data_IF_232533517075
#
_entry.id   IF_232533517075
#
_cell.length_a   1.000
_cell.length_b   1.000
_cell.length_c   1.000
_cell.angle_alpha   90.00
_cell.angle_beta   90.00
_cell.angle_gamma   90.00
#
_symmetry.space_group_name_H-M   'P 1'
#
loop_
_entity.id
_entity.type
_entity.pdbx_description
1 polymer ?
#
# COMPACT_ATOMS: atom_id res chain seq x y z
N UNK A 1 -20.38 6.15 18.21
CA UNK A 1 -19.24 5.83 18.61
C UNK A 1 -18.49 5.48 17.71
N UNK A 2 -19.34 3.95 16.36
CA UNK A 2 -18.12 3.23 15.59
C UNK A 2 -17.87 4.66 14.17
N UNK A 3 -18.72 5.07 13.78
CA UNK A 3 -18.27 6.14 12.71
C UNK A 3 -16.92 7.07 13.08
N UNK A 4 -16.92 7.68 14.25
CA UNK A 4 -15.61 8.33 14.83
C UNK A 4 -14.45 7.48 14.75
N UNK A 5 -14.86 6.01 15.43
CA UNK A 5 -13.04 5.25 15.38
C UNK A 5 -13.11 5.05 14.62
N UNK A 6 -13.78 4.55 13.65
CA UNK A 6 -13.04 4.04 12.08
C UNK A 6 -12.43 5.05 11.42
N UNK A 7 -13.34 6.38 11.28
CA UNK A 7 -12.69 7.66 10.45
C UNK A 7 -11.76 7.81 11.03
N UNK A 8 -10.87 8.09 12.69
CA UNK A 8 -10.05 8.21 13.45
C UNK A 8 -8.62 7.12 12.57
N UNK A 9 -9.41 5.83 12.64
CA UNK A 9 -8.30 4.84 12.32
C UNK A 9 -8.17 5.26 11.02
N UNK A 10 -8.97 5.56 9.61
CA UNK A 10 -8.41 5.73 8.89
C UNK A 10 -7.97 7.41 8.64
N UNK A 11 -8.23 7.71 9.12
CA UNK A 11 -7.39 9.20 8.95
C UNK A 11 -5.55 9.26 9.41
N UNK A 12 -5.39 8.33 10.36
CA UNK A 12 -4.09 7.75 10.64
C UNK A 12 -3.28 7.01 9.55
N UNK A 13 -4.21 6.08 8.85
CA UNK A 13 -3.53 5.76 7.17
C UNK A 13 -3.66 6.57 6.22
N UNK A 14 -3.59 8.04 6.40
CA UNK A 14 -3.58 8.77 5.49
C UNK A 14 -5.08 9.06 4.70
N UNK A 15 -5.94 9.08 5.38
CA UNK A 15 -7.61 9.49 4.48
C UNK A 15 -7.69 10.76 4.89
N UNK A 16 -7.63 11.64 4.12
CA UNK A 16 -7.99 12.90 4.23
C UNK A 16 -9.10 13.47 3.85
N UNK A 17 -10.04 12.93 3.05
CA UNK A 17 -11.50 13.44 2.37
C UNK A 17 -11.93 12.46 2.81
N UNK A 18 -13.67 12.37 3.43
CA UNK A 18 -14.62 11.20 3.45
C UNK A 18 -15.52 11.40 2.72
N UNK A 19 -15.97 10.73 1.92
CA UNK A 19 -17.20 10.81 1.18
C UNK A 19 -18.47 9.61 1.65
N UNK A 20 -19.18 10.42 2.08
CA UNK A 20 -20.21 9.34 2.82
C UNK A 20 -21.02 8.31 2.26
N UNK A 21 -21.56 7.72 1.94
CA UNK A 21 -22.56 6.21 1.33
C UNK A 21 -23.92 7.52 0.95
N UNK A 22 -24.22 7.50 -0.27
CA UNK A 22 -25.12 8.35 -0.03
C UNK A 22 -26.83 8.06 0.59
N UNK A 23 -27.55 9.26 0.92
CA UNK A 23 -28.63 9.27 1.77
C UNK A 23 -29.93 8.46 0.93
N UNK A 24 -30.54 7.48 1.38
CA UNK A 24 -31.46 7.34 0.31
C UNK A 24 -32.54 8.00 0.21
N UNK A 25 -33.40 8.18 -0.96
CA UNK A 25 -34.51 9.09 -1.37
C UNK A 25 -35.94 8.92 -0.15
N UNK A 26 -36.09 7.64 0.12
CA UNK A 26 -36.61 7.10 1.31
C UNK A 26 -36.33 6.02 1.96
N UNK A 27 -36.70 5.89 3.71
CA UNK A 27 -36.60 4.56 4.23
C UNK A 27 -37.90 3.44 4.33
N UNK A 28 -38.21 4.26 2.94
CA UNK A 28 -39.28 2.49 2.71
C UNK A 28 -38.66 1.52 1.59
N UNK A 29 -38.97 0.60 1.24
CA UNK A 29 -38.72 -0.51 0.11
C UNK A 29 -37.42 -0.97 0.44
N UNK A 30 -37.11 -1.35 -0.73
CA UNK A 30 -35.57 -2.69 -1.00
C UNK A 30 -34.22 -1.79 -0.50
N UNK A 31 -34.40 -0.39 -0.70
CA UNK A 31 -33.41 0.90 -0.98
C UNK A 31 -32.51 0.86 0.26
N UNK A 32 -33.86 0.53 1.22
CA UNK A 32 -33.03 0.67 2.82
C UNK A 32 -32.41 -0.58 3.25
N UNK A 33 -32.32 -1.73 2.54
CA UNK A 33 -31.48 -2.74 2.63
C UNK A 33 -30.43 -3.27 2.01
N UNK A 34 -30.07 -2.75 0.99
CA UNK A 34 -29.05 -2.44 0.10
C UNK A 34 -27.33 -1.68 1.07
N UNK A 35 -27.89 -0.95 2.27
CA UNK A 35 -27.03 -0.29 2.48
C UNK A 35 -26.92 0.26 3.74
N UNK A 36 -25.42 0.56 4.70
CA UNK A 36 -25.40 1.18 6.02
C UNK A 36 -26.56 2.57 6.99
N UNK A 37 -26.62 2.37 7.85
CA UNK A 37 -27.34 3.60 8.41
C UNK A 37 -27.31 4.77 7.32
N UNK A 38 -28.67 5.33 6.94
CA UNK A 38 -28.57 6.88 6.59
C UNK A 38 -28.23 7.68 7.59
N UNK A 39 -27.87 8.74 6.86
CA UNK A 39 -27.50 10.46 7.41
C UNK A 39 -28.33 11.05 7.16
N UNK A 40 -29.46 10.90 6.87
CA UNK A 40 -30.20 11.86 6.26
C UNK A 40 -31.47 12.21 7.15
N UNK A 41 -32.61 13.64 7.18
CA UNK A 41 -33.28 13.61 7.69
C UNK A 41 -34.36 12.70 8.45
N UNK A 42 -34.96 11.47 8.12
CA UNK A 42 -35.40 10.37 8.93
C UNK A 42 -34.37 9.42 9.61
N UNK A 43 -33.66 9.60 9.84
CA UNK A 43 -32.40 9.05 11.26
C UNK A 43 -33.06 9.56 12.18
N UNK A 44 -33.35 9.54 13.20
CA UNK A 44 -33.41 10.56 15.09
C UNK A 44 -32.80 11.07 15.56
N UNK A 45 -30.82 10.79 15.10
CA UNK A 45 -29.79 10.96 15.65
C UNK A 45 -29.58 12.64 14.22
N UNK A 46 -30.05 12.64 13.17
CA UNK A 46 -29.76 13.25 11.90
C UNK A 46 -29.52 14.84 12.54
N UNK A 47 -30.04 15.38 13.36
CA UNK A 47 -29.43 16.88 13.90
C UNK A 47 -28.40 16.80 15.08
N UNK A 48 -27.83 15.79 14.87
CA UNK A 48 -26.49 15.43 15.78
C UNK A 48 -25.30 15.14 15.08
N UNK A 49 -25.51 14.93 13.60
CA UNK A 49 -24.15 14.11 12.34
C UNK A 49 -23.68 14.93 12.28
N UNK A 50 -23.70 16.45 12.88
CA UNK A 50 -22.63 17.65 13.00
C UNK A 50 -21.81 17.28 13.66
N UNK A 51 -21.67 16.91 14.28
CA UNK A 51 -20.80 16.41 15.91
C UNK A 51 -19.57 15.66 15.34
N UNK A 52 -20.02 14.59 14.28
CA UNK A 52 -19.21 13.65 13.73
C UNK A 52 -18.58 14.63 12.10
N UNK A 53 -19.16 15.52 11.43
CA UNK A 53 -18.31 16.48 10.70
C UNK A 53 -17.59 17.42 10.97
N UNK A 54 -18.08 18.18 12.06
CA UNK A 54 -17.17 19.08 12.65
C UNK A 54 -15.80 18.84 13.12
N UNK A 55 -15.50 17.17 13.78
CA UNK A 55 -14.61 16.57 14.25
C UNK A 55 -13.79 16.03 13.24
N UNK A 56 -14.39 15.53 11.92
CA UNK A 56 -13.51 15.35 10.88
C UNK A 56 -12.92 17.33 9.79
N UNK A 57 -13.93 17.50 9.87
CA UNK A 57 -13.15 19.11 9.05
C UNK A 57 -12.35 19.22 10.38
N UNK A 58 -12.48 19.18 11.31
CA UNK A 58 -10.47 19.75 12.34
C UNK A 58 -10.01 18.24 12.15
N UNK A 59 -10.05 17.27 12.13
CA UNK A 59 -8.45 16.67 11.96
C UNK A 59 -7.79 16.38 10.53
N UNK A 60 -9.47 16.51 9.22
CA UNK A 60 -8.74 16.73 8.21
C UNK A 60 -7.74 17.81 7.60
N UNK A 61 -8.20 19.33 8.77
CA UNK A 61 -7.40 20.39 8.48
C UNK A 61 -6.13 20.26 8.95
N UNK A 62 -6.30 19.63 10.29
CA UNK A 62 -4.28 19.08 10.57
C UNK A 62 -3.82 18.34 9.46
N UNK A 63 -4.41 17.39 9.39
CA UNK A 63 -3.78 16.05 8.50
C UNK A 63 -3.35 16.94 7.12
N UNK A 64 -4.09 17.88 6.62
CA UNK A 64 -3.80 18.42 4.79
C UNK A 64 -2.35 19.70 5.39
N UNK A 65 -2.45 20.01 6.52
CA UNK A 65 -1.15 21.12 6.56
C UNK A 65 0.31 20.36 6.63
N UNK A 66 1.02 20.97 5.50
CA UNK A 66 2.22 20.15 5.02
C UNK A 66 2.41 19.03 4.69
N UNK A 67 3.28 18.54 5.06
CA UNK A 67 4.00 17.22 4.24
C UNK A 67 3.80 15.76 4.73
N UNK A 68 2.97 14.90 4.33
CA UNK A 68 3.68 13.82 5.48
C UNK A 68 4.80 13.51 5.44
N UNK A 69 5.59 12.59 6.31
CA UNK A 69 6.68 12.35 6.62
C UNK A 69 6.62 10.57 6.78
N UNK A 70 6.95 10.23 5.24
CA UNK A 70 6.52 8.69 5.27
C UNK A 70 8.13 8.39 4.82
N UNK A 71 9.16 7.91 5.04
CA UNK A 71 10.57 7.01 4.83
C UNK A 71 10.37 5.97 4.44
N UNK A 72 9.28 5.24 4.50
CA UNK A 72 8.95 3.79 4.06
C UNK A 72 8.55 3.75 2.40
N UNK A 73 8.88 3.20 1.00
CA UNK A 73 8.97 2.90 0.34
C UNK A 73 8.13 1.36 0.16
N UNK A 74 7.02 1.03 -0.36
CA UNK A 74 6.62 -0.47 -0.71
C UNK A 74 6.29 -0.73 -2.43
N UNK A 75 7.04 -1.70 -2.66
CA UNK A 75 6.69 -1.99 -4.26
C UNK A 75 5.42 -2.74 -4.33
N UNK A 76 4.64 -2.44 -5.11
CA UNK A 76 3.28 -3.29 -5.19
C UNK A 76 3.12 -4.15 -5.91
N UNK A 77 2.96 -5.65 -5.73
CA UNK A 77 3.53 -6.46 -6.62
C UNK A 77 2.53 -6.99 -7.32
N UNK A 78 1.70 -6.45 -8.16
CA UNK A 78 0.47 -6.58 -8.53
C UNK A 78 0.52 -7.38 -10.09
N UNK A 79 2.11 -7.40 -10.53
CA UNK A 79 2.32 -7.93 -11.72
C UNK A 79 2.55 -8.71 -11.94
N UNK A 80 2.98 -9.49 -10.74
CA UNK A 80 2.65 -11.18 -10.23
C UNK A 80 1.80 -12.05 -9.89
N UNK A 81 0.76 -10.95 -9.40
CA UNK A 81 -0.75 -11.42 -9.55
C UNK A 81 -1.41 -11.19 -10.42
N UNK A 82 -0.96 -10.31 -12.17
CA UNK A 82 -1.33 -11.17 -13.11
C UNK A 82 -0.97 -11.55 -13.80
N UNK A 83 -0.05 -12.15 -13.71
CA UNK A 83 0.55 -13.34 -14.79
C UNK A 83 0.23 -14.84 -14.17
N UNK A 84 -0.64 -15.16 -13.07
CA UNK A 84 -1.32 -15.93 -12.76
C UNK A 84 -3.18 -15.83 -12.59
N UNK A 85 -3.42 -14.96 -13.40
CA UNK A 85 -4.73 -14.42 -13.16
C UNK A 85 -5.36 -15.66 -14.26
N UNK A 86 -6.62 -15.88 -13.91
CA UNK A 86 -7.19 -17.30 -14.25
C UNK A 86 -8.15 -17.67 -13.85
N UNK A 87 -9.05 -18.56 -14.54
CA UNK A 87 -9.87 -19.69 -13.46
C UNK A 87 -9.30 -20.32 -11.97
N UNK A 88 -10.17 -19.95 -10.99
CA UNK A 88 -9.87 -19.82 -9.78
C UNK A 88 -9.52 -21.60 -9.45
N UNK A 89 -10.02 -22.84 -10.02
CA UNK A 89 -9.20 -23.87 -9.93
C UNK A 89 -8.26 -24.40 -10.21
N UNK A 90 -7.52 -23.22 -11.37
CA UNK A 90 -6.40 -23.41 -11.75
C UNK A 90 -4.76 -22.33 -10.99
N UNK A 91 -5.45 -21.79 -10.61
CA UNK A 91 -4.26 -20.65 -10.24
C UNK A 91 -5.01 -19.78 -8.80
N UNK A 92 -5.91 -20.29 -8.57
CA UNK A 92 -6.49 -19.88 -6.83
C UNK A 92 -5.17 -19.61 -5.77
N UNK A 93 -5.04 -20.69 -5.49
CA UNK A 93 -3.57 -21.11 -4.76
C UNK A 93 -2.26 -19.99 -4.78
N UNK A 94 -2.12 -19.96 -6.59
CA UNK A 94 -0.63 -18.64 -6.44
C UNK A 94 -1.19 -17.37 -5.67
N UNK A 95 -2.20 -17.09 -6.30
CA UNK A 95 -2.72 -15.63 -6.20
C UNK A 95 -3.11 -15.55 -4.92
N UNK A 96 -3.70 -16.48 -4.15
CA UNK A 96 -3.75 -16.12 -2.52
C UNK A 96 -2.91 -16.18 -2.07
N UNK A 97 -1.47 -16.95 -2.44
CA UNK A 97 -0.23 -17.01 -1.52
C UNK A 97 0.28 -15.78 -2.05
N UNK A 98 0.00 -15.27 -2.89
CA UNK A 98 0.96 -13.95 -3.14
C UNK A 98 0.39 -12.84 -2.42
N UNK A 99 -0.84 -12.86 -2.46
CA UNK A 99 -2.08 -12.07 -1.55
C UNK A 99 -1.58 -11.98 -0.29
N UNK A 100 -1.23 -12.98 0.54
CA UNK A 100 -1.38 -13.32 1.85
C UNK A 100 -0.12 -12.53 2.17
N UNK A 101 1.03 -13.02 1.22
CA UNK A 101 2.94 -12.32 1.11
C UNK A 101 2.49 -10.73 1.52
N UNK A 102 1.68 -10.40 0.30
CA UNK A 102 1.84 -8.73 0.60
C UNK A 102 0.88 -8.29 1.71
N UNK A 103 -0.27 -8.99 1.91
CA UNK A 103 -1.31 -8.49 2.84
C UNK A 103 0.39 -8.50 4.15
N UNK A 104 0.34 -9.50 4.49
CA UNK A 104 1.28 -9.80 6.09
C UNK A 104 2.38 -8.60 5.92
N UNK A 105 3.03 -7.93 4.62
CA UNK A 105 4.24 -7.04 4.86
C UNK A 105 3.46 -6.11 4.85
N UNK A 106 2.13 -5.72 4.74
CA UNK A 106 1.37 -4.41 5.19
C UNK A 106 1.09 -4.44 6.32
N UNK A 107 0.33 -5.50 7.18
CA UNK A 107 0.35 -5.90 8.59
C UNK A 107 1.37 -5.38 9.43
N UNK A 108 2.66 -5.97 9.17
CA UNK A 108 3.65 -6.42 9.81
C UNK A 108 4.27 -4.64 10.19
N UNK A 109 4.38 -4.08 8.84
CA UNK A 109 4.35 -2.37 8.98
C UNK A 109 3.56 -1.45 9.89
N UNK A 110 2.50 -2.19 9.87
CA UNK A 110 1.11 -1.25 10.52
C UNK A 110 1.20 -1.63 12.36
N UNK A 111 1.39 -2.97 12.65
CA UNK A 111 1.75 -3.35 13.75
C UNK A 111 3.29 -3.00 14.29
N UNK A 112 4.24 -2.21 13.35
CA UNK A 112 5.49 -1.69 13.67
C UNK A 112 5.30 -0.01 13.89
N UNK A 113 4.25 0.51 13.50
CA UNK A 113 4.23 1.60 13.70
C UNK A 113 4.77 2.02 12.74
N UNK A 114 5.29 1.38 11.72
CA UNK A 114 6.19 2.16 10.53
C UNK A 114 5.05 2.58 9.35
N UNK A 115 5.55 4.09 9.70
CA UNK A 115 4.64 4.55 8.33
C UNK A 115 5.29 4.23 6.99
N UNK A 116 4.44 3.86 5.82
CA UNK A 116 5.01 3.82 4.64
C UNK A 116 3.84 4.10 3.18
N UNK A 117 4.46 4.16 1.98
CA UNK A 117 3.73 4.55 0.65
C UNK A 117 3.39 3.60 -0.06
N UNK A 118 2.47 2.66 -0.97
CA UNK A 118 3.06 1.87 -1.90
C UNK A 118 3.48 2.58 -3.01
N UNK A 119 4.61 1.54 -3.67
CA UNK A 119 4.90 2.27 -4.88
C UNK A 119 4.57 1.27 -6.43
N UNK A 120 3.83 2.03 -7.20
CA UNK A 120 3.62 1.52 -8.31
C UNK A 120 4.78 1.05 -9.78
N UNK A 121 4.83 -0.05 -10.00
CA UNK A 121 6.19 0.00 -10.81
C UNK A 121 5.60 0.41 -12.05
N UNK A 122 4.09 0.47 -12.60
CA UNK A 122 4.15 0.86 -13.75
C UNK A 122 4.35 2.23 -13.68
N UNK A 123 4.21 3.10 -12.78
CA UNK A 123 4.37 4.77 -12.54
C UNK A 123 5.52 5.18 -12.15
N UNK A 124 6.70 4.08 -11.92
CA UNK A 124 8.00 4.51 -11.63
C UNK A 124 8.37 5.15 -12.55
N UNK A 125 8.77 4.76 -13.83
CA UNK A 125 9.33 5.51 -14.91
C UNK A 125 9.23 6.93 -14.91
N UNK A 126 8.05 7.56 -14.99
CA UNK A 126 7.73 8.86 -14.58
C UNK A 126 8.03 9.37 -13.68
N UNK A 127 7.60 9.02 -12.44
CA UNK A 127 7.78 9.33 -11.51
C UNK A 127 9.37 9.71 -10.58
N UNK A 128 10.11 8.77 -10.73
CA UNK A 128 11.79 8.16 -10.31
C UNK A 128 12.38 8.26 -11.93
N UNK A 129 13.06 9.32 -11.91
CA UNK A 129 14.49 9.27 -12.64
C UNK A 129 15.12 8.66 -12.45
N UNK A 130 16.06 8.67 -11.34
CA UNK A 130 16.90 8.31 -10.81
C UNK A 130 17.26 7.24 -9.55
N UNK A 131 17.67 6.19 -9.31
CA UNK A 131 17.94 5.34 -8.21
C UNK A 131 18.89 6.27 -6.92
N UNK A 132 18.88 7.29 -6.41
CA UNK A 132 19.37 8.00 -5.81
C UNK A 132 19.06 7.74 -4.46
N UNK A 133 19.92 7.97 -3.60
CA UNK A 133 19.46 7.80 -1.87
C UNK A 133 19.35 8.90 -1.67
N UNK A 134 18.75 8.99 -0.77
CA UNK A 134 17.01 9.03 -0.36
C UNK A 134 16.21 8.59 -2.63
N UNK A 135 15.36 7.46 -2.15
CA UNK A 135 14.97 7.07 -3.44
C UNK A 135 13.55 8.27 -3.74
N UNK A 136 13.87 9.22 -4.81
CA UNK A 136 12.60 10.15 -5.06
C UNK A 136 11.62 9.89 -5.66
N UNK A 137 11.09 9.41 -5.62
CA UNK A 137 9.29 8.79 -6.47
C UNK A 137 8.16 10.37 -6.05
N UNK A 138 8.25 11.03 -7.27
CA UNK A 138 7.24 11.70 -7.16
C UNK A 138 7.80 12.80 -6.02
N UNK A 139 6.60 13.32 -5.22
CA UNK A 139 6.91 14.54 -4.09
C UNK A 139 7.41 14.08 -2.96
N UNK A 140 7.64 12.07 -2.70
CA UNK A 140 7.86 11.48 -1.99
C UNK A 140 9.88 11.01 -1.89
N UNK A 141 10.32 11.07 -0.92
CA UNK A 141 11.85 10.46 -0.35
C UNK A 141 11.78 9.70 0.75
N UNK A 142 12.22 8.31 -0.23
CA UNK A 142 12.58 7.13 1.40
C UNK A 142 13.68 6.78 1.19
N UNK A 143 13.94 6.44 2.75
CA UNK A 143 15.54 5.74 2.90
C UNK A 143 15.02 4.53 3.32
N UNK A 144 14.16 3.99 3.00
CA UNK A 144 14.31 2.12 2.85
C UNK A 144 13.16 1.84 2.08
N UNK A 145 13.18 0.52 0.89
CA UNK A 145 12.65 0.54 0.19
C UNK A 145 12.28 -1.45 0.52
N UNK A 146 10.80 -1.40 1.22
CA UNK A 146 10.86 -3.32 0.81
C UNK A 146 10.35 -3.17 -0.44
N UNK A 147 10.44 -4.60 -0.83
CA UNK A 147 10.05 -5.82 -1.91
C UNK A 147 9.60 -6.73 -1.43
N UNK A 148 8.00 -6.91 -1.29
CA UNK A 148 7.44 -8.07 -1.01
C UNK A 148 7.93 -9.29 -1.78
N UNK A 149 7.66 -10.54 -1.56
CA UNK A 149 7.60 -11.89 -2.21
C UNK A 149 6.78 -11.35 -3.84
N UNK A 150 7.27 -11.37 -4.68
CA UNK A 150 7.13 -11.17 -5.97
C UNK A 150 8.00 -11.75 -7.09
N UNK A 151 7.14 -12.45 -7.82
CA UNK A 151 8.13 -13.66 -8.96
C UNK A 151 8.67 -12.58 -9.92
N UNK A 152 7.59 -11.30 -10.42
CA UNK A 152 8.39 -10.73 -11.60
C UNK A 152 8.57 -8.94 -10.78
N UNK A 153 9.68 -8.40 -11.77
CA UNK A 153 9.60 -7.05 -11.23
C UNK A 153 9.57 -6.15 -13.32
N UNK A 154 9.65 -5.12 -13.41
CA UNK A 154 9.88 -4.52 -14.10
C UNK A 154 10.91 -4.78 -14.59
N UNK A 155 11.72 -3.93 -15.18
CA UNK A 155 13.23 -3.91 -16.01
C UNK A 155 13.35 -2.80 -15.30
N UNK A 156 12.63 -1.69 -15.55
CA UNK A 156 12.72 -0.30 -15.18
C UNK A 156 12.94 -0.46 -13.66
N UNK A 157 12.16 -1.17 -12.89
CA UNK A 157 11.78 -0.84 -11.23
C UNK A 157 13.30 -1.32 -11.01
N UNK A 158 13.75 -2.60 -11.65
CA UNK A 158 15.38 -3.20 -10.63
C UNK A 158 16.36 -2.24 -11.37
N UNK A 159 16.21 -1.49 -12.53
CA UNK A 159 17.11 -0.99 -12.77
C UNK A 159 17.35 0.19 -11.06
N UNK A 160 16.41 1.20 -11.29
CA UNK A 160 16.11 1.85 -10.32
C UNK A 160 16.38 1.37 -8.45
N UNK A 161 16.37 -0.11 -8.65
CA UNK A 161 16.49 -0.29 -7.19
C UNK A 161 17.86 -0.59 -6.93
N UNK A 162 18.96 -1.06 -8.19
CA UNK A 162 19.76 -1.06 -8.31
C UNK A 162 20.89 -0.29 -7.54
N UNK A 163 20.42 1.19 -8.28
CA UNK A 163 21.21 2.04 -8.72
C UNK A 163 21.00 2.35 -7.06
N UNK A 164 19.80 2.58 -6.59
CA UNK A 164 19.33 2.89 -4.97
C UNK A 164 20.31 2.53 -3.72
N UNK A 165 20.05 1.24 -4.39
CA UNK A 165 21.33 0.22 -3.19
C UNK A 165 22.50 0.63 -3.28
N UNK A 166 23.32 0.55 -4.76
CA UNK A 166 24.52 1.24 -5.01
C UNK A 166 24.64 2.46 -4.12
N UNK A 167 23.70 3.48 -4.30
CA UNK A 167 23.43 4.44 -3.32
C UNK A 167 23.76 4.51 -1.95
N UNK A 168 23.61 3.58 -1.40
CA UNK A 168 23.37 3.27 -0.09
C UNK A 168 22.30 3.06 0.49
N UNK A 169 21.19 3.03 -0.37
CA UNK A 169 19.98 3.42 -0.10
C UNK A 169 19.78 1.66 0.66
N UNK A 170 18.57 1.75 1.34
CA UNK A 170 18.15 0.46 2.22
C UNK A 170 16.96 -0.48 1.86
N UNK A 171 17.25 -1.53 0.67
CA UNK A 171 16.53 -2.06 0.01
C UNK A 171 16.60 -3.53 0.64
N UNK A 172 15.17 -3.75 0.92
CA UNK A 172 14.72 -5.00 2.05
C UNK A 172 13.90 -5.78 0.80
N UNK A 173 13.75 -7.67 1.00
CA UNK A 173 13.03 -8.59 0.08
C UNK A 173 12.69 -9.01 1.35
N UNK A 174 11.34 -9.06 1.32
CA UNK A 174 10.69 -9.87 2.10
C UNK A 174 9.69 -10.97 1.04
N UNK A 175 10.40 -12.03 1.65
CA UNK A 175 10.13 -13.24 0.63
C UNK A 175 11.05 -13.87 -0.52
N UNK A 176 10.77 -15.15 -1.34
CA UNK A 176 10.96 -15.53 -2.42
C UNK A 176 11.94 -14.29 -3.67
N UNK A 177 13.41 -14.96 -3.75
CA UNK A 177 13.78 -14.17 -4.86
C UNK A 177 12.88 -13.95 -6.14
N UNK A 178 12.48 -13.01 -6.72
CA UNK A 178 12.32 -12.97 -7.98
C UNK A 178 12.87 -13.60 -9.19
N UNK A 179 12.06 -14.00 -10.03
CA UNK A 179 12.77 -15.17 -11.39
C UNK A 179 12.85 -14.43 -12.38
N UNK A 180 11.38 -13.35 -12.77
CA UNK A 180 11.53 -12.72 -13.86
C UNK A 180 11.91 -11.28 -13.96
N UNK A 181 12.14 -10.74 -14.91
CA UNK A 181 11.88 -9.38 -15.23
C UNK A 181 11.00 -9.20 -16.15
N UNK A 182 10.15 -7.92 -16.73
CA UNK A 182 8.78 -8.22 -17.77
C UNK A 182 8.49 -9.37 -17.97
N UNK A 183 8.04 -9.88 -16.90
CA UNK A 183 7.71 -11.37 -16.81
C UNK A 183 8.09 -12.29 -17.93
N UNK A 184 10.03 -12.24 -18.16
CA UNK A 184 10.61 -12.86 -18.73
C UNK A 184 11.75 -13.77 -18.11
N UNK A 185 12.52 -15.04 -18.28
CA UNK A 185 13.50 -15.61 -17.27
C UNK A 185 14.62 -14.77 -17.37
N UNK A 186 15.07 -14.11 -15.98
CA UNK A 186 16.05 -13.69 -15.84
C UNK A 186 17.06 -13.86 -13.90
N UNK A 187 18.54 -14.06 -14.54
CA UNK A 187 18.70 -13.88 -13.01
C UNK A 187 19.16 -12.74 -12.20
N UNK A 188 19.07 -11.70 -13.08
CA UNK A 188 19.41 -10.47 -12.64
C UNK A 188 18.52 -9.63 -11.03
N UNK A 189 17.37 -10.24 -11.51
CA UNK A 189 16.58 -9.78 -10.12
C UNK A 189 17.03 -10.73 -8.89
N UNK A 190 17.37 -12.04 -9.02
CA UNK A 190 18.17 -13.01 -8.12
C UNK A 190 19.31 -12.53 -7.79
N UNK A 191 20.66 -12.07 -8.58
CA UNK A 191 21.30 -11.49 -8.26
C UNK A 191 21.06 -10.08 -7.53
N UNK A 192 20.28 -9.39 -7.32
CA UNK A 192 19.99 -8.12 -6.86
C UNK A 192 19.75 -8.30 -5.34
N UNK A 193 18.59 -9.64 -5.31
CA UNK A 193 18.50 -10.16 -4.05
C UNK A 193 19.56 -10.98 -2.86
N UNK A 194 20.25 -11.88 -3.55
CA UNK A 194 21.43 -12.10 -3.27
C UNK A 194 22.05 -10.76 -2.72
N UNK A 195 22.91 -9.86 -3.43
CA UNK A 195 23.24 -9.38 -3.07
C UNK A 195 23.10 -8.31 -1.55
N UNK A 196 21.58 -8.22 -1.70
CA UNK A 196 20.96 -7.73 -0.26
C UNK A 196 20.98 -8.13 0.95
N UNK A 197 20.26 -9.82 0.51
CA UNK A 197 20.57 -10.75 1.50
C UNK A 197 22.17 -11.17 2.22
N UNK A 198 22.92 -10.60 1.88
CA UNK A 198 24.28 -10.79 2.27
C UNK A 198 24.90 -9.41 3.48
N UNK A 199 23.74 -8.45 3.31
CA UNK A 199 24.10 -7.06 4.05
C UNK A 199 23.05 -7.31 5.76
N UNK A 200 22.40 -8.39 5.34
CA UNK A 200 21.06 -8.12 6.75
C UNK A 200 21.21 -9.78 7.11
N UNK A 201 22.70 -10.58 7.70
CA UNK A 201 22.08 -11.48 7.81
C UNK A 201 22.66 -12.06 9.13
N UNK A 202 21.36 -11.12 9.93
CA UNK A 202 21.67 -11.22 11.52
C UNK A 202 19.83 -10.52 11.76
N UNK A 203 18.55 -10.54 10.82
CA UNK A 203 17.58 -10.02 11.51
C UNK A 203 16.69 -10.40 10.66
N UNK A 204 16.28 -11.63 9.59
CA UNK A 204 15.27 -11.34 8.90
C UNK A 204 15.29 -13.37 9.01
N UNK A 205 15.48 -13.92 9.98
CA UNK A 205 14.98 -15.04 9.88
C UNK A 205 13.70 -15.41 11.12
N UNK A 206 12.75 -14.28 11.39
CA UNK A 206 11.63 -14.75 12.17
C UNK A 206 10.41 -14.88 11.37
N UNK A 207 10.27 -15.95 11.25
CA UNK A 207 9.24 -16.45 10.92
C UNK A 207 8.52 -17.03 9.60
#
# INVERSE_FOLDING_TARGET
>A
RTYKLQGDWQACLGVTIRVPHLSWYAMKGEAKRDYPASIHYQSPWYKKYNLIEDHFARVNTALTRGKPVVKVGVIHPVESFWLHWGPNDKSAIFRESLDERFSNVTKWLLEGSIDFNFISESLLPSLCEKGNAPLKVGEMEYDAIVVPGCETLRKTTLERLEQFRENGGKLIFMGDAPTLVDAEPCDCAKALFEKCKRRYNRVFCIF
#
